data_IF_659106439312
#
_entry.id   IF_659106439312
#
_cell.length_a   1.000
_cell.length_b   1.000
_cell.length_c   1.000
_cell.angle_alpha   90.00
_cell.angle_beta   90.00
_cell.angle_gamma   90.00
#
_symmetry.space_group_name_H-M   'P 1'
#
loop_
_entity.id
_entity.type
_entity.pdbx_description
1 polymer ?
#
# COMPACT_ATOMS: atom_id res chain seq x y z
N UNK A 1 -32.71 24.67 -31.21
CA UNK A 1 -32.32 23.67 -30.23
C UNK A 1 -31.72 24.65 -29.33
N UNK A 2 -32.61 24.62 -28.07
CA UNK A 2 -32.27 25.50 -26.95
C UNK A 2 -30.61 24.40 -26.73
N UNK A 3 -29.69 25.29 -26.57
CA UNK A 3 -28.13 25.18 -26.06
C UNK A 3 -28.56 25.32 -24.28
N UNK A 4 -29.02 24.53 -23.57
CA UNK A 4 -29.22 24.42 -22.58
C UNK A 4 -27.47 23.69 -22.05
N UNK A 5 -26.82 24.25 -21.31
CA UNK A 5 -25.52 23.29 -21.07
C UNK A 5 -26.13 22.95 -19.86
N UNK A 6 -25.40 22.06 -19.60
CA UNK A 6 -25.75 20.57 -18.36
C UNK A 6 -25.60 21.51 -17.46
N UNK A 7 -26.72 21.62 -16.28
CA UNK A 7 -26.27 22.28 -15.13
C UNK A 7 -25.74 21.35 -14.53
N UNK A 8 -24.20 21.59 -14.44
CA UNK A 8 -23.12 20.82 -13.19
C UNK A 8 -22.28 21.73 -12.37
N UNK A 9 -23.15 21.21 -11.47
CA UNK A 9 -22.29 22.09 -10.08
C UNK A 9 -21.60 21.37 -9.26
N UNK A 10 -20.57 21.58 -9.36
CA UNK A 10 -18.78 21.75 -8.39
C UNK A 10 -19.61 21.34 -6.91
N UNK A 11 -19.39 19.90 -6.63
CA UNK A 11 -19.35 19.32 -5.34
C UNK A 11 -19.07 20.73 -4.11
N UNK A 12 -17.41 20.86 -4.40
CA UNK A 12 -17.35 22.08 -3.37
C UNK A 12 -18.43 23.37 -2.82
N UNK A 13 -19.40 23.16 -4.21
CA UNK A 13 -20.09 24.36 -3.32
C UNK A 13 -21.61 23.83 -2.78
N UNK A 14 -21.54 22.88 -2.37
CA UNK A 14 -22.67 22.19 -1.71
C UNK A 14 -22.10 21.91 -0.13
N UNK A 15 -21.92 23.05 0.20
CA UNK A 15 -21.24 23.50 1.68
C UNK A 15 -22.10 22.86 3.11
N UNK A 16 -23.30 22.35 2.46
CA UNK A 16 -23.69 21.76 3.63
C UNK A 16 -24.77 20.71 3.27
N UNK A 17 -25.23 20.01 4.25
CA UNK A 17 -25.79 18.82 4.04
C UNK A 17 -26.88 19.01 3.33
N UNK A 18 -27.99 20.04 3.35
CA UNK A 18 -29.05 21.11 2.93
C UNK A 18 -29.14 21.20 1.52
N UNK A 19 -27.60 21.43 1.53
CA UNK A 19 -27.30 21.86 -0.25
C UNK A 19 -27.05 20.54 -1.07
N UNK A 20 -27.04 19.51 -0.76
CA UNK A 20 -26.76 18.16 -1.07
C UNK A 20 -27.84 17.56 -1.42
N UNK A 21 -29.06 17.82 -0.53
CA UNK A 21 -30.46 16.93 -0.24
C UNK A 21 -30.96 18.10 -0.96
N UNK A 22 -30.87 19.57 -1.69
CA UNK A 22 -31.77 20.17 -2.50
C UNK A 22 -31.16 19.27 -3.85
N UNK A 23 -30.01 19.43 -3.98
CA UNK A 23 -29.22 18.90 -5.26
C UNK A 23 -30.04 17.60 -5.26
N UNK A 24 -29.76 16.27 -4.92
CA UNK A 24 -30.42 15.22 -4.74
C UNK A 24 -31.81 15.14 -5.57
N UNK A 25 -32.60 15.91 -4.61
CA UNK A 25 -33.98 16.54 -4.88
C UNK A 25 -34.31 17.19 -6.46
N UNK A 26 -33.38 18.10 -6.39
CA UNK A 26 -33.55 18.77 -8.10
C UNK A 26 -33.46 17.74 -9.02
N UNK A 27 -32.54 16.47 -8.86
CA UNK A 27 -31.77 15.48 -9.79
C UNK A 27 -32.59 14.41 -9.46
N UNK A 28 -33.75 14.17 -9.07
CA UNK A 28 -34.79 13.36 -8.76
C UNK A 28 -33.69 11.83 -8.07
N UNK A 29 -32.69 12.06 -7.34
CA UNK A 29 -31.62 10.69 -6.43
C UNK A 29 -32.46 10.74 -5.38
N UNK A 30 -32.49 9.53 -5.17
CA UNK A 30 -33.20 9.22 -3.69
C UNK A 30 -31.30 8.60 -2.87
N UNK A 31 -30.81 9.96 -1.85
CA UNK A 31 -30.12 9.76 -1.34
C UNK A 31 -30.11 9.77 -0.02
N UNK A 32 -29.63 8.76 0.86
CA UNK A 32 -30.48 8.95 2.69
C UNK A 32 -29.01 9.48 3.09
N UNK A 33 -29.21 11.04 3.61
CA UNK A 33 -28.46 12.12 4.59
C UNK A 33 -28.88 11.89 5.98
N UNK A 34 -27.95 11.18 6.53
CA UNK A 34 -28.20 11.55 8.34
C UNK A 34 -27.08 13.18 8.46
N UNK A 35 -27.86 13.51 9.64
CA UNK A 35 -27.07 14.70 9.87
C UNK A 35 -26.11 14.46 11.22
N UNK A 36 -26.32 13.46 11.43
CA UNK A 36 -25.16 13.25 12.95
C UNK A 36 -24.74 11.52 12.42
N UNK A 37 -23.23 11.90 12.55
CA UNK A 37 -22.29 10.47 12.47
C UNK A 37 -22.12 10.01 13.44
N UNK A 38 -23.42 8.33 13.93
CA UNK A 38 -23.14 7.63 14.70
C UNK A 38 -21.50 6.77 15.03
N UNK A 39 -21.10 7.12 16.31
CA UNK A 39 -20.01 6.73 16.38
C UNK A 39 -19.65 5.22 16.49
N UNK A 40 -20.74 4.51 16.48
CA UNK A 40 -20.72 2.59 16.79
C UNK A 40 -21.56 2.19 15.36
N UNK A 41 -21.60 3.67 14.23
CA UNK A 41 -22.52 2.80 13.79
C UNK A 41 -21.27 1.91 12.80
N UNK A 42 -21.78 1.54 11.11
CA UNK A 42 -21.57 0.35 9.96
C UNK A 42 -20.21 0.36 9.92
N UNK A 43 -19.17 1.64 10.11
CA UNK A 43 -18.09 2.03 9.57
C UNK A 43 -17.42 1.54 11.22
N UNK A 44 -17.95 1.70 11.80
CA UNK A 44 -16.99 1.28 13.62
C UNK A 44 -17.28 -0.29 13.65
N UNK A 45 -17.69 -1.29 12.51
CA UNK A 45 -18.16 -2.68 12.75
C UNK A 45 -17.16 -3.57 12.74
N UNK A 46 -16.30 -4.41 12.64
CA UNK A 46 -15.64 -5.26 12.53
C UNK A 46 -15.93 -5.92 10.91
N UNK A 47 -15.01 -6.11 10.17
CA UNK A 47 -14.93 -6.93 8.95
C UNK A 47 -14.12 -8.37 8.93
N UNK A 48 -14.71 -9.72 8.48
CA UNK A 48 -14.27 -10.34 8.23
C UNK A 48 -13.41 -10.96 6.71
N UNK A 49 -12.38 -11.07 6.60
CA UNK A 49 -11.96 -11.08 5.08
C UNK A 49 -10.96 -12.27 4.97
N UNK A 50 -11.66 -12.87 4.19
CA UNK A 50 -10.67 -14.36 3.56
C UNK A 50 -9.61 -14.04 2.41
N UNK A 51 -8.76 -14.64 2.58
CA UNK A 51 -7.78 -14.91 1.24
C UNK A 51 -7.45 -15.32 1.25
N UNK A 52 -7.09 -15.77 -0.04
CA UNK A 52 -6.07 -17.33 -0.52
C UNK A 52 -5.06 -17.89 0.10
N UNK A 53 -3.83 -16.95 0.76
CA UNK A 53 -2.75 -17.22 1.13
C UNK A 53 -2.27 -16.84 2.71
N UNK A 54 -3.41 -15.81 3.10
CA UNK A 54 -3.50 -15.67 4.88
C UNK A 54 -3.99 -15.94 5.32
N UNK A 55 -5.45 -16.91 4.54
CA UNK A 55 -6.24 -17.50 5.88
C UNK A 55 -7.65 -16.11 6.19
N UNK A 56 -8.55 -16.55 7.20
CA UNK A 56 -9.37 -15.93 7.09
C UNK A 56 -9.22 -14.68 8.53
N UNK A 57 -9.16 -13.38 8.05
CA UNK A 57 -8.48 -12.28 9.25
C UNK A 57 -10.13 -11.46 9.81
N UNK A 58 -10.00 -10.93 10.67
CA UNK A 58 -10.54 -10.34 11.40
C UNK A 58 -10.02 -8.32 11.17
N UNK A 59 -10.98 -7.61 10.48
CA UNK A 59 -10.46 -6.37 10.95
C UNK A 59 -11.39 -5.34 11.64
N UNK A 60 -10.94 -4.70 12.84
CA UNK A 60 -11.76 -4.27 14.14
C UNK A 60 -13.37 -3.42 13.47
N UNK A 61 -12.43 -2.73 12.51
CA UNK A 61 -13.22 -1.50 11.83
C UNK A 61 -13.38 -1.42 10.27
N UNK A 62 -14.09 -0.73 9.32
CA UNK A 62 -14.02 -0.25 7.89
C UNK A 62 -13.62 0.99 7.57
N UNK A 63 -12.56 1.35 8.70
CA UNK A 63 -12.23 2.66 8.37
C UNK A 63 -10.42 1.79 7.50
N UNK A 64 -10.31 2.59 6.04
CA UNK A 64 -9.02 1.93 5.38
C UNK A 64 -8.56 3.63 5.24
N UNK A 65 -7.05 3.24 5.19
CA UNK A 65 -6.15 4.21 4.90
C UNK A 65 -5.31 3.23 3.09
N UNK A 66 -6.07 4.06 2.23
CA UNK A 66 -6.14 3.77 1.09
C UNK A 66 -4.42 3.99 0.54
N UNK A 67 -3.58 3.13 0.06
CA UNK A 67 -2.37 3.84 -0.66
C UNK A 67 -2.21 4.95 -1.09
N UNK A 68 -1.54 6.11 -1.06
CA UNK A 68 -1.52 7.45 -1.58
C UNK A 68 -0.13 7.26 -1.53
N UNK A 69 0.78 7.78 -2.85
CA UNK A 69 1.74 8.47 -2.86
C UNK A 69 2.44 9.67 -3.01
N UNK A 70 3.15 9.58 -1.67
CA UNK A 70 3.42 10.97 -1.40
C UNK A 70 4.65 11.73 -1.77
N UNK A 71 5.22 11.05 -3.05
CA UNK A 71 6.66 11.87 -3.61
C UNK A 71 7.36 12.42 -2.76
N UNK A 72 7.75 12.26 -1.53
CA UNK A 72 8.48 12.55 -0.39
C UNK A 72 9.51 11.46 -0.35
N UNK A 73 9.60 10.14 -1.09
CA UNK A 73 10.77 9.26 -0.49
C UNK A 73 12.09 9.82 -1.44
N UNK A 74 13.62 9.04 -1.14
CA UNK A 74 14.59 9.66 -1.60
C UNK A 74 14.67 9.54 -2.99
N UNK A 75 15.91 9.90 -3.21
CA UNK A 75 15.97 8.84 -5.23
C UNK A 75 16.32 7.72 -5.00
N UNK A 76 17.34 6.86 -4.28
CA UNK A 76 17.13 5.62 -4.03
C UNK A 76 15.47 4.93 -3.25
N UNK A 77 14.89 5.61 -3.12
CA UNK A 77 13.59 4.46 -2.83
C UNK A 77 13.08 4.18 -1.43
N UNK A 78 14.06 5.15 -0.25
CA UNK A 78 14.13 4.72 0.71
C UNK A 78 13.00 6.09 1.44
N UNK A 79 12.63 5.88 2.62
CA UNK A 79 11.47 6.53 3.65
C UNK A 79 12.50 7.38 3.94
N UNK A 80 11.85 8.84 3.90
CA UNK A 80 12.25 10.08 4.51
C UNK A 80 11.77 10.48 5.59
N UNK A 81 12.26 11.20 6.84
CA UNK A 81 11.37 11.20 7.78
C UNK A 81 10.04 12.14 7.74
N UNK A 82 9.52 12.61 6.40
CA UNK A 82 7.74 12.74 6.65
C UNK A 82 7.12 11.84 6.23
N UNK A 83 7.80 10.77 5.54
CA UNK A 83 7.12 9.28 5.03
C UNK A 83 7.36 8.68 6.52
N UNK A 84 8.25 8.12 7.66
CA UNK A 84 8.31 7.74 8.38
C UNK A 84 7.12 8.74 9.54
N UNK A 85 6.93 9.42 9.86
CA UNK A 85 6.16 10.25 10.21
C UNK A 85 4.58 10.17 10.12
N UNK A 86 4.30 9.77 8.89
CA UNK A 86 3.06 9.68 8.49
C UNK A 86 2.42 8.33 8.43
N UNK A 87 3.48 7.15 8.27
CA UNK A 87 3.00 6.01 8.86
C UNK A 87 2.90 5.80 9.89
N UNK A 88 3.31 6.34 11.16
CA UNK A 88 3.39 6.43 12.84
C UNK A 88 2.26 6.69 13.09
N UNK A 89 1.89 8.33 12.03
CA UNK A 89 0.01 8.90 12.31
C UNK A 89 -0.92 7.92 11.53
N UNK A 90 -0.51 7.09 10.60
CA UNK A 90 -1.58 6.03 9.81
C UNK A 90 -2.07 4.76 11.76
N UNK A 91 -0.58 4.38 11.87
CA UNK A 91 -0.85 3.50 12.96
C UNK A 91 -1.76 4.25 14.37
N UNK A 92 -1.38 5.50 14.68
CA UNK A 92 -2.43 6.12 15.25
C UNK A 92 -3.62 6.50 15.66
N UNK A 93 -4.46 6.38 13.59
CA UNK A 93 -5.42 7.13 13.69
C UNK A 93 -6.42 6.12 14.22
N UNK A 94 -6.56 4.95 14.33
CA UNK A 94 -7.48 3.97 14.46
C UNK A 94 -8.29 3.25 13.67
N UNK A 95 -7.70 3.50 12.09
CA UNK A 95 -8.37 2.83 11.53
C UNK A 95 -7.07 1.16 11.34
N UNK A 96 -8.12 0.27 11.49
CA UNK A 96 -7.87 -1.01 11.10
C UNK A 96 -7.70 -1.58 9.90
N UNK A 97 -7.59 -1.22 8.84
CA UNK A 97 -7.22 -1.50 7.40
C UNK A 97 -6.23 -0.81 7.09
N UNK A 98 -4.93 -0.66 6.83
CA UNK A 98 -3.61 0.03 6.71
C UNK A 98 -3.53 -0.71 5.20
N UNK A 99 -3.82 -0.09 4.11
CA UNK A 99 -3.41 -0.59 2.98
C UNK A 99 -1.98 -0.23 2.40
N UNK A 100 -1.10 -0.48 3.13
CA UNK A 100 0.48 0.33 2.31
C UNK A 100 0.46 1.88 3.27
N UNK A 101 -0.24 2.46 3.25
CA UNK A 101 -0.29 4.01 3.35
C UNK A 101 0.26 4.81 2.33
N UNK A 102 1.32 4.11 0.90
CA UNK A 102 2.60 4.36 0.27
C UNK A 102 1.68 3.44 -1.18
N UNK A 103 2.11 3.76 -2.32
CA UNK A 103 2.48 2.56 -3.24
C UNK A 103 3.58 2.73 -3.42
N UNK A 104 4.36 1.32 -3.27
CA UNK A 104 5.55 1.26 -3.51
C UNK A 104 6.19 0.59 -4.64
N UNK A 105 7.48 0.99 -5.55
CA UNK A 105 7.39 0.04 -7.10
C UNK A 105 8.29 -1.13 -6.44
N UNK A 106 7.37 -1.92 -7.63
CA UNK A 106 8.33 -3.60 -7.38
C UNK A 106 9.78 -3.21 -7.35
N UNK A 107 10.23 -2.33 -9.04
CA UNK A 107 11.04 -1.97 -9.23
C UNK A 107 11.55 -0.78 -9.89
N UNK A 108 13.06 0.20 -9.52
CA UNK A 108 13.59 1.03 -9.49
C UNK A 108 12.85 2.26 -10.85
N UNK A 109 12.52 1.13 -12.05
CA UNK A 109 12.07 1.66 -13.47
C UNK A 109 10.48 1.85 -13.96
N UNK A 110 9.82 1.15 -12.86
CA UNK A 110 8.72 0.92 -12.38
C UNK A 110 7.70 2.38 -11.78
N UNK A 111 8.68 2.93 -11.23
CA UNK A 111 8.32 4.16 -10.59
C UNK A 111 7.69 5.34 -11.37
N UNK A 112 6.71 6.03 -10.56
CA UNK A 112 5.83 7.46 -11.21
C UNK A 112 6.64 8.43 -10.71
N UNK A 113 7.27 8.54 -10.27
CA UNK A 113 8.32 9.73 -10.33
C UNK A 113 9.71 8.97 -9.14
N UNK A 114 10.37 10.74 -9.31
CA UNK A 114 12.11 10.33 -8.50
C UNK A 114 12.28 9.51 -7.09
N UNK A 115 10.73 10.09 -6.13
CA UNK A 115 10.60 10.27 -4.95
C UNK A 115 9.90 9.03 -4.73
N UNK A 116 9.19 7.93 -5.95
CA UNK A 116 8.07 6.82 -5.21
C UNK A 116 9.42 5.72 -3.94
N UNK A 117 8.71 5.57 -3.05
CA UNK A 117 9.27 4.43 -2.63
C UNK A 117 9.52 2.84 -3.43
N UNK A 118 10.48 2.18 -3.47
CA UNK A 118 10.94 1.14 -4.05
C UNK A 118 10.76 -0.26 -3.32
N UNK A 119 10.71 -1.51 -3.70
CA UNK A 119 10.73 -2.43 -2.92
C UNK A 119 12.12 -3.30 -3.79
N UNK A 120 13.00 -3.34 -2.72
CA UNK A 120 14.49 -4.03 -3.19
C UNK A 120 15.60 -4.16 -1.59
N UNK A 121 16.15 -5.17 -2.32
CA UNK A 121 17.39 -5.86 -1.27
C UNK A 121 17.57 -5.05 -0.46
N UNK A 122 17.79 -3.18 -1.05
CA UNK A 122 18.71 -2.03 -0.09
C UNK A 122 17.40 -1.34 0.83
N UNK A 123 16.37 -1.62 -0.02
CA UNK A 123 15.40 -0.60 0.89
C UNK A 123 14.06 -1.60 1.77
N UNK A 124 14.28 -2.95 1.26
CA UNK A 124 13.01 -3.22 2.53
C UNK A 124 13.53 -3.22 3.94
N UNK A 125 14.93 -2.93 4.31
CA UNK A 125 14.73 -2.92 5.61
C UNK A 125 13.81 -1.58 6.49
N UNK A 126 14.20 -0.86 5.57
CA UNK A 126 13.83 0.35 5.95
C UNK A 126 12.25 0.38 5.75
N UNK A 127 11.56 -0.21 4.89
CA UNK A 127 9.59 -0.78 4.48
C UNK A 127 9.67 -1.19 5.66
N UNK A 128 10.33 -2.39 6.01
CA UNK A 128 10.18 -3.27 7.84
C UNK A 128 10.08 -2.20 8.93
N UNK A 129 10.67 -1.41 8.94
CA UNK A 129 10.75 -0.58 9.98
C UNK A 129 9.80 0.88 10.21
N UNK A 130 9.17 1.02 8.78
CA UNK A 130 8.07 2.06 8.46
C UNK A 130 7.00 0.96 9.00
N UNK A 131 6.89 -0.21 8.76
CA UNK A 131 5.40 -1.25 9.43
C UNK A 131 5.50 -1.63 11.00
N UNK A 132 6.80 -1.23 11.29
CA UNK A 132 6.94 -1.28 12.94
C UNK A 132 6.69 -0.64 13.46
N UNK A 133 6.88 0.83 13.20
CA UNK A 133 6.87 2.09 14.10
C UNK A 133 5.04 2.34 13.76
N UNK A 134 4.38 2.15 12.82
CA UNK A 134 3.01 1.95 12.47
C UNK A 134 2.72 1.06 13.54
N UNK A 135 2.73 -0.13 13.57
CA UNK A 135 2.00 -1.30 14.76
C UNK A 135 2.44 -0.47 15.73
N UNK A 136 3.23 -0.66 16.17
CA UNK A 136 3.49 0.25 18.00
C UNK A 136 3.16 1.54 17.92
N UNK A 137 3.14 1.94 17.07
CA UNK A 137 1.82 3.73 17.02
C UNK A 137 0.35 3.58 17.65
N UNK A 138 0.21 2.03 16.19
CA UNK A 138 -1.05 1.47 16.59
C UNK A 138 -1.32 0.82 18.52
N UNK A 139 -0.23 -0.08 18.46
CA UNK A 139 -0.49 -0.46 20.03
C UNK A 139 -1.01 0.74 20.90
N UNK A 140 0.42 1.40 20.85
CA UNK A 140 0.13 2.96 21.78
C UNK A 140 -0.59 3.57 22.04
N UNK A 141 -1.58 3.67 21.10
CA UNK A 141 -2.60 4.58 20.90
C UNK A 141 -3.99 3.91 21.23
N UNK A 142 -4.10 2.23 20.67
CA UNK A 142 -5.18 1.40 20.79
C UNK A 142 -5.43 0.34 21.58
N UNK A 143 -3.68 -0.18 22.52
CA UNK A 143 -3.66 -1.03 22.94
C UNK A 143 -3.62 -2.50 22.61
N UNK A 144 -4.00 -2.99 21.37
CA UNK A 144 -3.75 -4.11 20.52
C UNK A 144 -3.84 -3.82 19.36
N UNK A 145 -3.26 -4.92 18.60
CA UNK A 145 -3.27 -5.37 17.38
C UNK A 145 -3.64 -6.30 16.70
N UNK A 146 -4.37 -7.23 17.46
CA UNK A 146 -5.00 -8.37 16.90
C UNK A 146 -5.96 -8.47 15.73
N UNK A 147 -6.59 -7.27 15.49
CA UNK A 147 -7.55 -6.67 14.51
C UNK A 147 -7.00 -5.53 13.61
N UNK A 148 -5.64 -5.43 13.88
CA UNK A 148 -4.96 -4.77 12.67
C UNK A 148 -4.79 -5.23 11.66
N UNK A 149 -4.70 -4.83 10.35
CA UNK A 149 -4.43 -5.83 9.35
C UNK A 149 -3.50 -4.65 8.65
N UNK A 150 -2.35 -4.82 7.93
CA UNK A 150 -1.55 -4.13 7.16
C UNK A 150 -1.03 -4.48 6.42
N UNK A 151 -1.85 -4.29 5.03
CA UNK A 151 -1.00 -4.69 3.44
C UNK A 151 0.12 -3.65 3.29
N UNK A 152 0.70 -3.75 2.17
CA UNK A 152 1.66 -3.22 0.87
C UNK A 152 1.23 -2.97 -0.37
N UNK A 153 0.68 -1.94 -0.85
CA UNK A 153 0.76 -1.81 -2.40
C UNK A 153 2.03 -2.17 -3.09
N UNK A 154 2.25 -3.02 -3.63
CA UNK A 154 3.40 -2.95 -4.85
C UNK A 154 2.74 -2.71 -6.36
N UNK A 155 3.48 -1.79 -6.82
CA UNK A 155 3.24 -1.20 -8.00
C UNK A 155 3.88 -1.33 -9.34
N UNK A 156 3.62 -1.10 -10.53
CA UNK A 156 4.66 -0.66 -11.54
C UNK A 156 3.93 -0.09 -12.53
N UNK A 157 4.12 1.35 -12.75
CA UNK A 157 3.61 2.44 -12.98
C UNK A 157 3.38 2.24 -15.00
N UNK A 158 4.41 1.48 -14.99
CA UNK A 158 4.10 0.70 -16.52
C UNK A 158 4.25 2.07 -17.85
N UNK A 159 3.05 2.62 -18.53
CA UNK A 159 2.70 3.33 -19.24
C UNK A 159 3.16 4.74 -18.70
N UNK A 160 2.91 4.82 -17.21
CA UNK A 160 3.05 6.19 -16.60
C UNK A 160 4.12 6.26 -15.82
N UNK A 161 5.41 5.54 -16.13
CA UNK A 161 6.71 5.55 -15.18
C UNK A 161 7.56 6.53 -15.47
N UNK A 162 7.95 7.46 -14.96
CA UNK A 162 8.58 8.84 -14.79
C UNK A 162 9.70 8.24 -13.60
N UNK A 163 11.38 7.36 -13.45
CA UNK A 163 12.02 7.28 -12.81
C UNK A 163 13.03 8.27 -12.53
N UNK A 164 12.92 9.17 -14.00
CA UNK A 164 14.02 10.47 -13.51
C UNK A 164 13.29 11.95 -13.90
N UNK A 165 11.67 11.54 -13.27
CA UNK A 165 10.85 12.63 -13.67
C UNK A 165 10.57 13.28 -15.39
N UNK A 166 11.43 11.91 -15.69
CA UNK A 166 10.44 12.30 -17.46
C UNK A 166 10.19 10.80 -17.71
N UNK A 167 9.07 10.68 -18.77
CA UNK A 167 8.24 9.98 -19.26
C UNK A 167 9.38 8.78 -20.06
N UNK A 168 9.00 7.50 -19.14
CA UNK A 168 10.16 6.39 -20.09
C UNK A 168 9.15 5.08 -19.30
N UNK A 169 8.12 4.92 -20.62
CA UNK A 169 6.70 4.14 -20.52
C UNK A 169 7.35 2.65 -20.46
N UNK A 170 6.56 1.51 -19.89
CA UNK A 170 7.23 -0.09 -20.13
C UNK A 170 5.27 -0.18 -19.83
N UNK A 171 5.15 -1.15 -21.23
CA UNK A 171 3.30 -1.06 -21.34
C UNK A 171 3.27 -3.05 -21.80
N UNK A 172 2.21 -3.50 -21.35
CA UNK A 172 1.96 -4.95 -22.21
C UNK A 172 1.72 -4.28 -23.40
N UNK A 173 0.73 -3.29 -24.05
CA UNK A 173 0.68 -3.21 -25.06
C UNK A 173 0.59 -2.47 -26.13
N UNK A 174 0.50 -2.24 -27.01
CA UNK A 174 0.45 -0.78 -27.65
C UNK A 174 -0.86 -0.11 -27.88
N UNK A 175 -1.22 1.12 -27.19
CA UNK A 175 -2.52 1.87 -27.26
C UNK A 175 -2.44 3.30 -27.99
N UNK A 176 -3.49 3.24 -29.19
CA UNK A 176 -2.78 4.55 -30.15
C UNK A 176 -2.93 6.22 -29.80
N UNK A 177 -4.58 5.63 -28.81
CA UNK A 177 -4.82 7.08 -27.65
C UNK A 177 -3.84 7.52 -26.63
N UNK A 178 -4.08 6.20 -25.97
CA UNK A 178 -2.14 6.74 -24.14
C UNK A 178 -1.04 7.02 -24.72
N UNK A 179 -0.74 5.70 -25.60
CA UNK A 179 1.02 6.33 -26.24
C UNK A 179 1.17 7.66 -26.75
N UNK A 180 0.20 8.63 -27.49
CA UNK A 180 0.66 9.38 -27.48
C UNK A 180 1.36 10.85 -26.61
N UNK A 181 0.20 9.92 -25.30
CA UNK A 181 0.43 10.86 -24.18
C UNK A 181 1.59 11.20 -23.74
N UNK A 182 2.17 9.84 -23.61
CA UNK A 182 3.67 9.47 -23.39
C UNK A 182 4.96 9.35 -23.73
N UNK A 183 4.44 9.48 -25.54
CA UNK A 183 6.11 9.26 -26.60
C UNK A 183 6.11 7.59 -26.54
N UNK A 184 5.23 7.00 -25.99
CA UNK A 184 5.33 5.23 -26.34
C UNK A 184 5.32 4.75 -27.41
N UNK A 185 5.86 4.09 -28.10
CA UNK A 185 6.00 3.24 -29.28
C UNK A 185 5.82 1.32 -28.83
N UNK A 186 6.28 0.96 -30.32
CA UNK A 186 6.18 -0.70 -29.67
C UNK A 186 7.21 -1.17 -29.04
N UNK A 187 8.51 0.03 -29.34
CA UNK A 187 9.93 -0.68 -28.32
C UNK A 187 9.75 -0.42 -26.42
N UNK A 188 8.44 0.40 -25.98
CA UNK A 188 7.96 0.88 -24.77
C UNK A 188 7.27 -0.56 -24.87
N UNK A 189 6.91 -1.92 -25.42
CA UNK A 189 6.04 -3.01 -24.58
C UNK A 189 7.21 -4.17 -24.32
N UNK A 190 6.85 -4.59 -23.17
CA UNK A 190 7.24 -5.33 -22.38
C UNK A 190 7.15 -6.91 -23.08
N UNK A 191 8.23 -7.73 -23.38
CA UNK A 191 8.22 -9.01 -23.68
C UNK A 191 7.72 -9.93 -22.25
N UNK A 192 7.46 -11.11 -22.99
CA UNK A 192 6.67 -11.76 -21.68
C UNK A 192 7.71 -12.36 -20.35
N UNK A 193 9.18 -13.05 -21.16
CA UNK A 193 9.78 -13.18 -20.40
C UNK A 193 10.21 -12.02 -19.50
N UNK A 194 10.24 -10.59 -19.01
CA UNK A 194 10.34 -9.40 -19.02
C UNK A 194 9.34 -9.14 -17.70
N UNK A 195 7.42 -9.70 -18.25
CA UNK A 195 6.71 -9.58 -17.56
C UNK A 195 6.88 -10.56 -16.78
N UNK A 196 7.39 -12.06 -16.87
CA UNK A 196 7.75 -12.90 -15.62
C UNK A 196 8.66 -12.51 -14.93
N UNK A 197 9.41 -11.88 -15.19
CA UNK A 197 10.93 -11.10 -14.35
C UNK A 197 10.11 -10.17 -13.33
N UNK A 198 9.47 -8.90 -14.14
CA UNK A 198 8.73 -8.58 -13.41
C UNK A 198 7.63 -8.92 -11.84
N UNK A 199 7.22 -9.79 -12.42
CA UNK A 199 6.31 -10.89 -11.48
C UNK A 199 7.16 -11.73 -10.87
N UNK A 200 8.30 -11.74 -10.52
CA UNK A 200 9.49 -12.75 -10.09
C UNK A 200 9.98 -11.37 -9.13
N UNK A 201 10.48 -10.68 -9.33
CA UNK A 201 11.46 -9.17 -8.26
C UNK A 201 10.06 -8.85 -7.59
N UNK A 202 8.48 -8.78 -7.69
CA UNK A 202 7.71 -8.47 -6.50
C UNK A 202 7.35 -9.81 -5.92
N UNK A 203 7.94 -10.85 -6.07
CA UNK A 203 8.38 -12.09 -4.91
C UNK A 203 9.53 -12.69 -4.59
N UNK A 204 11.14 -12.28 -5.36
CA UNK A 204 11.70 -12.54 -4.85
C UNK A 204 12.29 -11.69 -3.68
N UNK A 205 12.26 -10.38 -3.50
CA UNK A 205 12.71 -8.78 -2.65
C UNK A 205 12.06 -8.76 -1.51
N UNK A 206 10.92 -10.16 -1.48
CA UNK A 206 10.31 -10.59 0.03
C UNK A 206 10.95 -12.09 0.84
N UNK A 207 11.69 -11.95 1.65
CA UNK A 207 12.64 -12.80 2.54
C UNK A 207 11.20 -14.41 2.43
N UNK A 208 11.76 -15.37 3.02
CA UNK A 208 10.96 -16.62 3.12
C UNK A 208 10.88 -16.73 4.80
N UNK A 209 10.33 -17.25 5.39
CA UNK A 209 9.89 -17.64 7.19
C UNK A 209 8.76 -16.79 7.79
N UNK A 210 8.37 -17.22 8.99
CA UNK A 210 7.11 -17.44 9.21
C UNK A 210 6.46 -15.88 10.41
N UNK A 211 5.58 -14.93 9.63
CA UNK A 211 4.55 -14.20 10.24
C UNK A 211 3.41 -13.52 9.96
N UNK A 212 2.66 -13.76 9.27
CA UNK A 212 1.07 -13.49 8.92
C UNK A 212 0.28 -12.35 8.52
N UNK A 213 1.18 -10.83 8.60
CA UNK A 213 0.46 -9.91 8.29
C UNK A 213 1.01 -9.15 7.52
N UNK A 214 1.42 -8.94 5.93
CA UNK A 214 1.22 -8.10 5.26
C UNK A 214 0.61 -8.68 3.37
N UNK A 215 -1.00 -7.89 3.03
CA UNK A 215 -1.61 -8.19 2.32
C UNK A 215 -1.02 -7.68 0.79
N UNK A 216 -0.62 -8.21 -0.18
CA UNK A 216 -0.42 -7.57 -1.62
C UNK A 216 -1.15 -7.41 -2.13
N UNK A 217 -1.42 -5.67 -3.04
CA UNK A 217 -2.68 -5.78 -4.06
C UNK A 217 -1.49 -5.56 -5.24
N UNK A 218 -1.43 -6.08 -6.69
CA UNK A 218 -1.10 -5.65 -7.50
C UNK A 218 -2.07 -4.41 -8.28
N UNK A 219 -1.84 -3.35 -8.88
CA UNK A 219 -3.16 -2.48 -9.36
C UNK A 219 -2.36 -2.84 -11.44
N UNK A 220 -2.08 -3.42 -12.03
CA UNK A 220 -1.99 -4.31 -13.49
C UNK A 220 -3.35 -3.95 -13.44
N UNK A 221 -3.97 -3.38 -14.55
CA UNK A 221 -4.98 -3.15 -15.20
C UNK A 221 -6.30 -4.65 -14.94
N UNK A 222 -7.22 -4.22 -14.54
CA UNK A 222 -8.28 -5.38 -13.78
C UNK A 222 -8.62 -6.73 -14.46
N UNK A 223 -8.26 -7.12 -15.67
CA UNK A 223 -8.71 -7.58 -16.13
C UNK A 223 -8.17 -9.34 -16.63
N UNK A 224 -7.25 -9.57 -15.56
CA UNK A 224 -6.14 -10.62 -15.85
C UNK A 224 -5.11 -10.99 -14.88
N UNK A 225 -5.16 -10.61 -13.52
CA UNK A 225 -4.92 -11.52 -12.51
C UNK A 225 -5.10 -11.72 -11.03
N UNK A 226 -6.15 -12.47 -10.75
CA UNK A 226 -6.78 -13.00 -10.11
C UNK A 226 -6.17 -13.99 -9.62
N UNK A 227 -4.87 -14.58 -9.61
CA UNK A 227 -4.23 -15.93 -9.28
C UNK A 227 -2.90 -15.36 -8.63
N UNK A 228 -2.27 -14.26 -8.46
CA UNK A 228 -0.91 -14.03 -8.43
C UNK A 228 -1.13 -13.06 -6.90
N UNK A 229 -2.07 -12.38 -6.74
CA UNK A 229 -1.89 -12.01 -5.12
C UNK A 229 -1.77 -13.08 -4.34
N UNK A 230 -1.60 -14.38 -4.02
CA UNK A 230 -1.99 -15.14 -3.75
C UNK A 230 -0.29 -15.74 -3.13
N UNK A 231 0.71 -15.51 -3.41
CA UNK A 231 1.91 -15.53 -3.38
C UNK A 231 2.77 -14.38 -2.58
N UNK A 232 2.69 -12.98 -2.64
CA UNK A 232 3.04 -12.35 -1.74
C UNK A 232 2.96 -12.03 -0.61
N UNK A 233 1.79 -12.24 -0.12
CA UNK A 233 1.45 -12.44 1.75
C UNK A 233 1.98 -13.17 2.59
N UNK A 234 2.18 -14.55 2.06
CA UNK A 234 2.89 -15.57 2.98
C UNK A 234 4.40 -15.05 3.36
N UNK A 235 5.25 -14.09 2.59
CA UNK A 235 6.70 -13.58 2.28
C UNK A 235 6.75 -12.57 3.01
N UNK A 236 6.48 -11.23 2.87
CA UNK A 236 6.85 -10.05 4.20
C UNK A 236 7.03 -10.80 5.16
N UNK A 237 5.90 -11.61 5.78
CA UNK A 237 5.75 -11.81 6.92
C UNK A 237 7.33 -12.50 7.47
N UNK A 238 8.22 -12.88 6.28
CA UNK A 238 9.77 -13.54 6.64
C UNK A 238 10.83 -12.80 6.81
N UNK A 239 10.01 -11.26 6.37
CA UNK A 239 11.41 -10.09 6.16
C UNK A 239 11.14 -9.08 7.68
N UNK A 240 10.13 -9.57 8.59
CA UNK A 240 9.83 -9.14 9.81
C UNK A 240 10.17 -10.10 10.61
N UNK A 241 10.08 -11.33 10.54
CA UNK A 241 10.91 -12.32 11.90
C UNK A 241 12.63 -12.30 11.56
N UNK A 242 12.89 -11.99 10.31
CA UNK A 242 14.04 -11.88 10.48
C UNK A 242 14.75 -10.91 10.89
N UNK A 243 14.06 -8.96 10.97
CA UNK A 243 14.71 -8.24 11.82
C UNK A 243 14.28 -8.34 13.11
N UNK A 244 13.71 -9.38 13.61
CA UNK A 244 13.44 -9.42 14.79
C UNK A 244 14.59 -10.70 15.44
N UNK A 245 15.15 -11.24 14.72
CA UNK A 245 15.70 -11.69 14.95
C UNK A 245 17.04 -11.32 15.47
N UNK A 246 17.64 -10.57 14.73
CA UNK A 246 18.96 -9.48 15.17
C UNK A 246 18.93 -8.25 16.35
N UNK A 247 17.42 -8.56 17.40
CA UNK A 247 17.58 -8.23 18.94
C UNK A 247 17.39 -9.03 20.20
N UNK A 248 17.83 -10.26 19.39
CA UNK A 248 18.24 -10.63 20.97
C UNK A 248 19.51 -10.70 20.97
N UNK A 249 19.69 -10.53 22.86
CA UNK A 249 20.70 -10.23 23.19
C UNK A 249 21.33 -11.71 22.96
N UNK A 250 23.04 -11.32 23.11
CA UNK A 250 24.07 -12.07 22.67
C UNK A 250 24.13 -13.17 24.38
N UNK A 251 23.63 -14.46 24.74
CA UNK A 251 23.97 -14.48 25.35
C UNK A 251 25.20 -15.22 25.30
N UNK A 252 26.46 -14.20 25.44
CA UNK A 252 27.41 -14.39 25.35
C UNK A 252 27.95 -15.47 26.97
N UNK A 253 28.82 -16.10 26.46
CA UNK A 253 29.70 -17.12 27.06
C UNK A 253 29.84 -16.85 28.65
N UNK A 254 29.88 -18.23 29.59
CA UNK A 254 30.47 -17.07 31.00
C UNK A 254 31.74 -17.76 30.97
N UNK A 255 32.55 -16.49 30.54
CA UNK A 255 34.25 -16.70 31.25
C UNK A 255 34.84 -16.86 32.43
N UNK A 256 33.89 -17.58 33.37
CA UNK A 256 34.18 -18.23 34.77
C UNK A 256 34.32 -19.44 35.25
N UNK A 257 34.67 -20.04 34.04
CA UNK A 257 34.75 -21.56 33.99
C UNK A 257 36.30 -22.33 33.31
N UNK A 258 37.34 -21.62 33.55
CA UNK A 258 38.77 -22.14 33.85
C UNK A 258 39.88 -21.80 35.25
N UNK A 259 39.35 -22.19 35.91
CA UNK A 259 40.46 -22.09 37.55
C UNK A 259 39.75 -23.20 38.42
N UNK A 260 39.74 -24.53 38.32
CA UNK A 260 39.89 -25.64 39.18
C UNK A 260 40.02 -27.06 38.51
N UNK A 261 41.22 -27.31 38.43
CA UNK A 261 41.81 -28.82 39.10
C UNK A 261 43.31 -28.81 38.07
N UNK A 262 44.65 -28.43 39.16
CA UNK A 262 46.02 -29.08 38.99
C UNK A 262 46.87 -28.58 37.81
#
# INVERSE_FOLDING_TARGET
>A
MSDSRPDIVQVKRLTSPDDLRARCAALGIDLPIDDAVEPGGPLAQPLTVTDGSAGTRTIGNRWAVLPMEGWDGTVDGLPTDLVRRRWERFGASGAKLIWGGEAVAVVPEGRANPHQLVMSAASAPAIGELRHSLVDAHRQAHGTTDDLLVGLQLTHSGRWSRPDGRPAPRTAWTHPELDRRVGADAAAVLGDDELDALAADAREDVPDGDVDDVMVADDADADRLGAEAQVAQARIDAAVAAADAFDAPDDGLDPSADDAAS
#
